data_IF_883701714099
#
_entry.id   IF_883701714099
#
_cell.length_a   1.000
_cell.length_b   1.000
_cell.length_c   1.000
_cell.angle_alpha   90.00
_cell.angle_beta   90.00
_cell.angle_gamma   90.00
#
_symmetry.space_group_name_H-M   'P 1'
#
loop_
_entity.id
_entity.type
_entity.pdbx_description
1 polymer ?
2 non-polymer ?
3 non-polymer ?
4 non-polymer ?
5 non-polymer ?
6 water ?
#
# COMPACT_ATOMS: atom_id res chain seq x y z
N UNK A 28 2.86 -12.16 -18.87
CA UNK A 28 1.70 -11.51 -18.27
C UNK A 28 2.03 -10.90 -16.90
N UNK A 29 3.06 -11.42 -16.24
CA UNK A 29 3.40 -10.95 -14.90
C UNK A 29 4.14 -9.61 -14.97
N UNK A 30 4.04 -8.85 -13.89
CA UNK A 30 4.71 -7.55 -13.81
C UNK A 30 6.23 -7.75 -13.77
N UNK A 31 6.97 -6.65 -13.92
CA UNK A 31 8.42 -6.76 -13.86
C UNK A 31 8.89 -7.29 -12.51
N UNK A 32 8.33 -6.76 -11.42
CA UNK A 32 8.74 -7.22 -10.10
C UNK A 32 8.47 -8.71 -9.92
N UNK A 33 7.29 -9.18 -10.36
CA UNK A 33 6.95 -10.59 -10.25
C UNK A 33 7.86 -11.45 -11.12
N UNK A 34 8.27 -10.94 -12.28
CA UNK A 34 9.23 -11.64 -13.11
C UNK A 34 10.55 -11.87 -12.37
N UNK A 35 10.90 -10.99 -11.44
CA UNK A 35 12.15 -11.08 -10.70
C UNK A 35 12.00 -11.86 -9.39
N UNK A 36 10.88 -12.54 -9.16
CA UNK A 36 10.64 -13.36 -7.97
C UNK A 36 10.63 -14.83 -8.39
N UNK A 37 11.41 -15.65 -7.67
CA UNK A 37 11.64 -17.05 -8.06
C UNK A 37 11.01 -17.94 -7.00
N UNK A 38 11.79 -18.57 -6.12
CA UNK A 38 11.22 -19.32 -5.02
C UNK A 38 10.24 -18.42 -4.28
N UNK A 39 9.18 -18.98 -3.71
CA UNK A 39 8.31 -18.19 -2.85
C UNK A 39 9.07 -17.73 -1.61
N UNK A 40 8.58 -16.64 -1.02
CA UNK A 40 9.24 -16.03 0.11
C UNK A 40 8.25 -15.86 1.26
N UNK A 41 8.77 -16.11 2.45
CA UNK A 41 8.07 -15.85 3.70
C UNK A 41 8.69 -14.61 4.31
N UNK A 42 7.88 -13.55 4.49
CA UNK A 42 8.32 -12.39 5.26
C UNK A 42 7.83 -12.61 6.67
N UNK A 43 8.75 -12.67 7.62
CA UNK A 43 8.41 -13.03 8.99
C UNK A 43 8.58 -11.81 9.88
N UNK A 44 7.49 -11.34 10.46
CA UNK A 44 7.58 -10.21 11.37
C UNK A 44 8.14 -10.67 12.71
N UNK A 45 8.84 -9.76 13.38
CA UNK A 45 9.30 -9.98 14.75
C UNK A 45 9.06 -8.71 15.56
N UNK A 46 8.59 -8.87 16.78
CA UNK A 46 8.67 -7.78 17.72
C UNK A 46 7.68 -7.90 18.85
N UNK A 47 7.96 -7.13 19.92
CA UNK A 47 7.06 -7.02 21.04
C UNK A 47 5.71 -6.44 20.58
N UNK A 48 4.67 -6.62 21.36
CA UNK A 48 3.37 -6.03 20.99
C UNK A 48 3.42 -4.52 20.91
N UNK A 49 2.60 -3.98 20.01
CA UNK A 49 2.43 -2.56 19.80
C UNK A 49 3.70 -1.92 19.21
N UNK A 50 4.42 -2.66 18.36
CA UNK A 50 5.57 -2.15 17.65
C UNK A 50 5.29 -1.95 16.15
N UNK A 51 4.03 -1.92 15.75
CA UNK A 51 3.70 -1.67 14.37
C UNK A 51 3.77 -2.86 13.43
N UNK A 52 3.81 -4.09 13.94
CA UNK A 52 4.00 -5.24 13.05
C UNK A 52 2.82 -5.42 12.11
N UNK A 53 1.59 -5.28 12.62
CA UNK A 53 0.40 -5.46 11.78
C UNK A 53 0.29 -4.33 10.78
N UNK A 54 0.60 -3.11 11.24
CA UNK A 54 0.60 -1.95 10.37
C UNK A 54 1.57 -2.14 9.20
N UNK A 55 2.80 -2.57 9.51
CA UNK A 55 3.81 -2.80 8.47
C UNK A 55 3.41 -3.96 7.58
N UNK A 56 2.96 -5.07 8.18
CA UNK A 56 2.51 -6.24 7.42
C UNK A 56 1.48 -5.86 6.37
N UNK A 57 0.43 -5.16 6.78
CA UNK A 57 -0.63 -4.80 5.86
C UNK A 57 -0.12 -3.85 4.79
N UNK A 58 0.68 -2.86 5.17
CA UNK A 58 1.14 -1.86 4.23
C UNK A 58 2.10 -2.47 3.21
N UNK A 59 3.04 -3.28 3.67
CA UNK A 59 3.95 -3.97 2.75
C UNK A 59 3.18 -4.86 1.79
N UNK A 60 2.14 -5.54 2.27
CA UNK A 60 1.37 -6.42 1.40
C UNK A 60 0.61 -5.61 0.34
N UNK A 61 0.08 -4.46 0.72
CA UNK A 61 -0.60 -3.62 -0.25
C UNK A 61 0.37 -3.17 -1.35
N UNK A 62 1.58 -2.75 -0.97
CA UNK A 62 2.58 -2.35 -1.94
C UNK A 62 3.00 -3.49 -2.85
N UNK A 63 3.31 -4.67 -2.27
CA UNK A 63 3.77 -5.79 -3.08
C UNK A 63 2.70 -6.22 -4.09
N UNK A 64 1.44 -6.29 -3.66
CA UNK A 64 0.38 -6.63 -4.60
C UNK A 64 0.27 -5.58 -5.71
N UNK A 65 0.41 -4.31 -5.36
CA UNK A 65 0.26 -3.26 -6.37
C UNK A 65 1.36 -3.34 -7.43
N UNK A 66 2.59 -3.66 -7.02
CA UNK A 66 3.66 -3.83 -7.98
C UNK A 66 3.60 -5.16 -8.70
N UNK A 67 2.63 -6.00 -8.40
CA UNK A 67 2.38 -7.20 -9.18
C UNK A 67 2.86 -8.50 -8.59
N UNK A 68 3.21 -8.52 -7.31
CA UNK A 68 3.68 -9.73 -6.63
C UNK A 68 2.56 -10.22 -5.72
N UNK A 69 1.92 -11.35 -6.03
CA UNK A 69 0.82 -11.85 -5.19
C UNK A 69 1.25 -12.15 -3.78
N UNK A 70 0.71 -11.39 -2.83
CA UNK A 70 1.13 -11.43 -1.44
C UNK A 70 -0.09 -11.49 -0.54
N UNK A 71 0.05 -12.22 0.58
CA UNK A 71 -1.04 -12.35 1.55
C UNK A 71 -0.48 -12.30 2.95
N UNK A 72 -1.18 -11.57 3.84
CA UNK A 72 -0.86 -11.45 5.26
C UNK A 72 -1.54 -12.55 6.03
N UNK A 73 -0.81 -13.14 6.96
CA UNK A 73 -1.33 -14.14 7.89
C UNK A 73 -1.15 -13.56 9.29
N UNK A 74 -2.25 -13.06 9.86
CA UNK A 74 -2.22 -12.35 11.13
C UNK A 74 -2.50 -13.35 12.26
N UNK A 75 -1.47 -13.68 13.04
CA UNK A 75 -1.66 -14.72 14.04
C UNK A 75 -2.63 -14.29 15.14
N UNK A 76 -2.78 -12.98 15.36
CA UNK A 76 -3.78 -12.51 16.31
C UNK A 76 -5.19 -12.88 15.91
N UNK A 77 -5.46 -12.85 14.60
CA UNK A 77 -6.78 -13.26 14.09
C UNK A 77 -7.02 -14.75 14.36
N UNK A 78 -6.04 -15.59 14.01
CA UNK A 78 -6.13 -17.01 14.32
C UNK A 78 -6.39 -17.26 15.80
N UNK A 79 -5.65 -16.58 16.66
CA UNK A 79 -5.79 -16.83 18.09
C UNK A 79 -7.13 -16.36 18.63
N UNK A 80 -7.60 -15.19 18.18
CA UNK A 80 -8.92 -14.74 18.62
C UNK A 80 -10.02 -15.67 18.13
N UNK A 81 -9.87 -16.20 16.93
CA UNK A 81 -10.83 -17.19 16.44
C UNK A 81 -10.80 -18.45 17.29
N UNK A 82 -9.63 -18.82 17.79
CA UNK A 82 -9.52 -20.04 18.60
C UNK A 82 -10.04 -19.84 20.01
N UNK A 83 -9.86 -18.66 20.58
CA UNK A 83 -10.10 -18.44 22.00
C UNK A 83 -11.43 -17.73 22.24
N UNK A 84 -11.80 -16.84 21.32
CA UNK A 84 -13.06 -16.07 21.38
C UNK A 84 -13.44 -15.59 22.76
N UNK A 85 -12.49 -15.00 23.48
CA UNK A 85 -12.76 -14.49 24.81
C UNK A 85 -11.82 -13.32 25.07
N UNK A 86 -12.21 -12.47 26.02
CA UNK A 86 -11.43 -11.30 26.40
C UNK A 86 -10.39 -11.72 27.41
N UNK A 87 -9.24 -12.17 26.93
CA UNK A 87 -8.21 -12.65 27.82
C UNK A 87 -7.44 -11.47 28.40
N UNK A 88 -6.94 -11.66 29.61
CA UNK A 88 -6.03 -10.71 30.23
C UNK A 88 -4.59 -11.06 29.85
N UNK A 89 -3.63 -10.27 30.33
CA UNK A 89 -2.22 -10.56 30.14
C UNK A 89 -1.85 -11.98 30.58
N UNK A 90 -2.62 -12.58 31.50
CA UNK A 90 -2.35 -13.95 31.96
C UNK A 90 -2.19 -14.94 30.83
N UNK A 91 -2.92 -14.73 29.73
CA UNK A 91 -2.89 -15.64 28.62
C UNK A 91 -1.53 -15.65 27.92
N UNK A 92 -0.76 -14.59 28.08
CA UNK A 92 0.50 -14.40 27.36
C UNK A 92 1.73 -14.73 28.19
N UNK A 93 1.53 -15.26 29.40
CA UNK A 93 2.66 -15.69 30.22
C UNK A 93 3.36 -16.87 29.58
N UNK A 94 4.69 -16.82 29.59
CA UNK A 94 5.46 -17.91 28.99
C UNK A 94 5.30 -19.20 29.77
N UNK A 95 4.89 -19.13 31.04
CA UNK A 95 4.66 -20.33 31.85
C UNK A 95 3.19 -20.70 31.99
N UNK A 96 2.32 -20.12 31.16
CA UNK A 96 0.93 -20.58 31.06
C UNK A 96 0.91 -21.72 30.05
N UNK A 97 0.99 -22.95 30.53
CA UNK A 97 1.24 -24.06 29.62
C UNK A 97 0.10 -24.25 28.63
N UNK A 98 -1.15 -24.14 29.10
CA UNK A 98 -2.29 -24.36 28.22
C UNK A 98 -2.40 -23.27 27.18
N UNK A 99 -2.13 -22.02 27.57
CA UNK A 99 -2.13 -20.91 26.61
C UNK A 99 -0.99 -21.07 25.60
N UNK A 100 0.20 -21.45 26.05
CA UNK A 100 1.30 -21.65 25.11
C UNK A 100 0.97 -22.73 24.09
N UNK A 101 0.33 -23.82 24.53
CA UNK A 101 -0.10 -24.88 23.63
C UNK A 101 -1.07 -24.35 22.58
N UNK A 102 -2.08 -23.58 23.00
CA UNK A 102 -3.03 -23.01 22.05
C UNK A 102 -2.31 -22.07 21.07
N UNK A 103 -1.45 -21.22 21.61
CA UNK A 103 -0.77 -20.25 20.74
C UNK A 103 0.11 -20.95 19.71
N UNK A 104 0.79 -22.03 20.11
CA UNK A 104 1.60 -22.76 19.15
C UNK A 104 0.74 -23.47 18.12
N UNK A 105 -0.40 -24.01 18.53
CA UNK A 105 -1.29 -24.65 17.58
C UNK A 105 -1.75 -23.65 16.53
N UNK A 106 -2.03 -22.42 16.96
CA UNK A 106 -2.43 -21.40 16.01
C UNK A 106 -1.33 -21.13 15.00
N UNK A 107 -0.08 -21.12 15.45
CA UNK A 107 1.02 -20.87 14.53
C UNK A 107 1.13 -22.00 13.52
N UNK A 108 0.99 -23.25 13.98
CA UNK A 108 1.07 -24.38 13.07
C UNK A 108 -0.04 -24.35 12.05
N UNK A 109 -1.27 -24.02 12.47
CA UNK A 109 -2.38 -23.90 11.52
C UNK A 109 -2.09 -22.80 10.50
N UNK A 110 -1.62 -21.63 10.97
CA UNK A 110 -1.33 -20.54 10.05
C UNK A 110 -0.23 -20.94 9.07
N UNK A 111 0.77 -21.68 9.52
CA UNK A 111 1.82 -22.11 8.59
C UNK A 111 1.31 -23.09 7.56
N UNK A 112 0.38 -23.96 7.94
CA UNK A 112 -0.23 -24.83 6.94
C UNK A 112 -1.01 -24.02 5.91
N UNK A 113 -1.66 -22.93 6.35
CA UNK A 113 -2.32 -22.03 5.40
C UNK A 113 -1.31 -21.30 4.52
N UNK A 114 -0.17 -20.89 5.10
CA UNK A 114 0.89 -20.30 4.28
C UNK A 114 1.32 -21.28 3.20
N UNK A 115 1.55 -22.53 3.58
CA UNK A 115 2.00 -23.51 2.59
C UNK A 115 0.98 -23.67 1.47
N UNK A 116 -0.31 -23.74 1.80
CA UNK A 116 -1.34 -23.85 0.76
C UNK A 116 -1.34 -22.63 -0.15
N UNK A 117 -1.21 -21.44 0.42
CA UNK A 117 -1.21 -20.22 -0.38
C UNK A 117 -0.07 -20.23 -1.40
N UNK A 118 1.13 -20.58 -0.94
CA UNK A 118 2.31 -20.50 -1.77
C UNK A 118 2.51 -21.72 -2.68
N UNK A 119 1.78 -22.81 -2.47
CA UNK A 119 1.95 -24.00 -3.31
C UNK A 119 0.71 -24.43 -4.06
N UNK A 120 -0.50 -24.09 -3.61
CA UNK A 120 -1.70 -24.45 -4.35
C UNK A 120 -2.41 -23.24 -4.96
N UNK A 121 -2.23 -22.05 -4.39
CA UNK A 121 -3.00 -20.89 -4.80
C UNK A 121 -2.20 -19.86 -5.60
N UNK A 122 -0.96 -20.19 -5.99
CA UNK A 122 -0.13 -19.31 -6.81
C UNK A 122 0.28 -18.03 -6.11
N UNK A 123 0.22 -18.00 -4.77
CA UNK A 123 0.84 -16.91 -4.05
C UNK A 123 2.34 -16.90 -4.26
N UNK A 124 2.94 -15.73 -4.13
CA UNK A 124 4.39 -15.63 -4.18
C UNK A 124 5.04 -15.20 -2.88
N UNK A 125 4.38 -14.37 -2.07
CA UNK A 125 4.93 -13.93 -0.80
C UNK A 125 3.85 -14.06 0.28
N UNK A 126 4.21 -14.67 1.39
CA UNK A 126 3.36 -14.75 2.56
C UNK A 126 4.00 -13.91 3.65
N UNK A 127 3.20 -13.04 4.27
CA UNK A 127 3.69 -12.21 5.36
C UNK A 127 3.12 -12.77 6.65
N UNK A 128 4.02 -13.26 7.50
CA UNK A 128 3.64 -13.97 8.72
C UNK A 128 3.73 -12.97 9.86
N UNK A 129 2.58 -12.44 10.25
CA UNK A 129 2.49 -11.36 11.22
C UNK A 129 2.20 -11.97 12.59
N UNK A 130 3.26 -12.18 13.36
CA UNK A 130 3.20 -12.62 14.74
C UNK A 130 4.38 -11.99 15.48
N UNK A 131 4.42 -12.18 16.79
CA UNK A 131 5.55 -11.65 17.56
C UNK A 131 6.86 -12.35 17.23
N UNK A 132 6.84 -13.68 17.16
CA UNK A 132 7.99 -14.45 16.76
C UNK A 132 9.25 -14.03 17.51
N UNK A 133 9.12 -13.88 18.82
CA UNK A 133 10.11 -13.19 19.63
C UNK A 133 11.19 -14.11 20.20
N UNK A 134 11.05 -15.43 20.05
CA UNK A 134 12.02 -16.37 20.56
C UNK A 134 12.77 -17.03 19.43
N UNK A 135 14.03 -17.38 19.70
CA UNK A 135 14.81 -18.15 18.74
C UNK A 135 14.11 -19.46 18.40
N UNK A 136 13.48 -20.09 19.39
CA UNK A 136 12.81 -21.37 19.17
C UNK A 136 11.69 -21.24 18.15
N UNK A 137 10.86 -20.21 18.29
CA UNK A 137 9.77 -20.03 17.35
C UNK A 137 10.29 -19.68 15.96
N UNK A 138 11.34 -18.87 15.87
CA UNK A 138 11.89 -18.56 14.57
C UNK A 138 12.54 -19.79 13.92
N UNK A 139 13.17 -20.66 14.72
CA UNK A 139 13.68 -21.92 14.17
C UNK A 139 12.55 -22.78 13.60
N UNK A 140 11.40 -22.80 14.27
CA UNK A 140 10.26 -23.54 13.76
C UNK A 140 9.87 -23.04 12.38
N UNK A 141 9.86 -21.72 12.21
CA UNK A 141 9.52 -21.14 10.92
C UNK A 141 10.59 -21.43 9.87
N UNK A 142 11.87 -21.29 10.25
CA UNK A 142 12.97 -21.59 9.32
C UNK A 142 12.94 -23.05 8.88
N UNK A 143 12.67 -23.97 9.81
CA UNK A 143 12.58 -25.37 9.43
C UNK A 143 11.41 -25.63 8.49
N UNK A 144 10.25 -25.04 8.79
CA UNK A 144 9.11 -25.10 7.88
C UNK A 144 9.50 -24.59 6.51
N UNK A 145 10.18 -23.44 6.44
CA UNK A 145 10.51 -22.90 5.13
C UNK A 145 11.45 -23.85 4.39
N UNK A 146 12.43 -24.42 5.09
CA UNK A 146 13.35 -25.35 4.45
C UNK A 146 12.65 -26.58 3.93
N UNK A 147 11.63 -27.07 4.66
CA UNK A 147 10.88 -28.24 4.19
C UNK A 147 10.21 -27.98 2.83
N UNK A 148 9.85 -26.73 2.56
CA UNK A 148 9.11 -26.34 1.37
C UNK A 148 9.93 -25.53 0.37
N UNK A 149 11.23 -25.37 0.60
CA UNK A 149 12.09 -24.54 -0.23
C UNK A 149 11.57 -23.11 -0.38
N UNK A 150 11.10 -22.52 0.71
CA UNK A 150 10.73 -21.11 0.72
C UNK A 150 11.91 -20.29 1.23
N UNK A 151 12.10 -19.09 0.68
CA UNK A 151 13.07 -18.17 1.25
C UNK A 151 12.43 -17.48 2.45
N UNK A 152 13.28 -16.99 3.35
CA UNK A 152 12.80 -16.33 4.57
C UNK A 152 13.51 -14.99 4.72
N UNK A 153 12.74 -13.95 4.98
CA UNK A 153 13.24 -12.62 5.26
C UNK A 153 12.50 -12.08 6.47
N UNK A 154 13.24 -11.68 7.49
CA UNK A 154 12.63 -11.20 8.73
C UNK A 154 12.58 -9.69 8.76
N UNK A 155 11.49 -9.15 9.31
CA UNK A 155 11.34 -7.72 9.59
C UNK A 155 11.08 -7.59 11.08
N UNK A 156 12.07 -7.09 11.83
CA UNK A 156 11.94 -6.91 13.27
C UNK A 156 11.75 -5.42 13.58
N UNK A 157 10.69 -5.08 14.29
CA UNK A 157 10.45 -3.71 14.71
C UNK A 157 10.83 -3.56 16.17
N UNK A 158 11.73 -2.63 16.45
CA UNK A 158 12.31 -2.39 17.76
C UNK A 158 12.02 -0.96 18.15
N UNK A 159 11.33 -0.77 19.27
CA UNK A 159 11.17 0.59 19.79
C UNK A 159 10.98 0.51 21.30
N UNK A 160 11.79 1.25 22.03
CA UNK A 160 11.70 1.26 23.49
C UNK A 160 11.31 2.62 24.04
N UNK A 161 10.83 3.53 23.19
CA UNK A 161 10.35 4.86 23.63
C UNK A 161 8.96 4.70 24.22
N UNK A 162 8.77 4.91 25.53
CA UNK A 162 7.44 4.65 26.12
C UNK A 162 6.36 5.60 25.62
N UNK A 163 6.73 6.78 25.11
CA UNK A 163 5.74 7.68 24.53
C UNK A 163 5.20 7.13 23.22
N UNK A 164 6.07 6.54 22.40
CA UNK A 164 5.63 5.89 21.16
C UNK A 164 4.71 4.71 21.48
N UNK A 165 5.13 3.86 22.41
CA UNK A 165 4.34 2.67 22.74
C UNK A 165 2.96 3.07 23.28
N UNK A 166 2.92 4.07 24.18
CA UNK A 166 1.63 4.51 24.70
C UNK A 166 0.74 5.04 23.58
N UNK A 167 1.32 5.82 22.67
CA UNK A 167 0.55 6.34 21.56
C UNK A 167 0.03 5.20 20.70
N UNK A 168 0.88 4.21 20.43
CA UNK A 168 0.44 3.05 19.63
C UNK A 168 -0.70 2.33 20.32
N UNK A 169 -0.61 2.14 21.63
CA UNK A 169 -1.65 1.44 22.36
C UNK A 169 -2.97 2.19 22.27
N UNK A 170 -2.93 3.51 22.48
CA UNK A 170 -4.14 4.31 22.40
C UNK A 170 -4.69 4.32 20.98
N UNK A 171 -3.82 4.28 19.97
CA UNK A 171 -4.30 4.41 18.60
C UNK A 171 -5.03 3.17 18.12
N UNK A 172 -4.51 1.97 18.41
CA UNK A 172 -5.06 0.76 17.80
C UNK A 172 -5.41 -0.33 18.80
N UNK A 173 -4.93 -0.31 20.04
CA UNK A 173 -5.16 -1.45 20.94
C UNK A 173 -6.34 -1.23 21.85
N UNK A 174 -6.63 0.02 22.23
CA UNK A 174 -7.71 0.31 23.18
C UNK A 174 -9.08 -0.03 22.58
N UNK A 175 -9.27 0.22 21.28
CA UNK A 175 -10.52 -0.11 20.62
C UNK A 175 -10.31 -1.25 19.64
N UNK A 176 -9.66 -2.31 20.08
CA UNK A 176 -9.40 -3.49 19.28
C UNK A 176 -10.26 -4.65 19.78
N UNK A 177 -10.40 -5.71 18.97
CA UNK A 177 -11.25 -6.84 19.38
C UNK A 177 -10.70 -7.61 20.57
N UNK A 178 -9.48 -7.35 21.00
CA UNK A 178 -8.98 -8.01 22.19
C UNK A 178 -9.67 -7.54 23.46
N UNK A 179 -10.43 -6.45 23.40
CA UNK A 179 -10.95 -5.81 24.60
C UNK A 179 -12.39 -5.38 24.42
N UNK A 180 -13.20 -5.45 25.47
CA UNK A 180 -14.55 -4.92 25.42
C UNK A 180 -14.53 -3.42 25.70
N UNK A 181 -15.71 -2.81 25.61
CA UNK A 181 -15.94 -1.47 26.09
C UNK A 181 -15.41 -1.31 27.51
N UNK A 182 -14.40 -0.45 27.67
CA UNK A 182 -13.83 -0.16 28.98
C UNK A 182 -12.83 0.98 28.77
N UNK A 183 -12.51 1.70 29.85
CA UNK A 183 -11.75 2.92 29.66
C UNK A 183 -10.32 2.59 29.27
N UNK A 184 -9.76 3.43 28.40
CA UNK A 184 -8.40 3.25 27.93
C UNK A 184 -7.43 3.03 29.09
N UNK A 185 -7.70 3.59 30.25
CA UNK A 185 -6.79 3.45 31.38
C UNK A 185 -6.60 1.99 31.75
N UNK A 186 -7.72 1.25 31.87
CA UNK A 186 -7.65 -0.16 32.25
C UNK A 186 -7.08 -1.01 31.14
N UNK A 187 -7.43 -0.69 29.89
CA UNK A 187 -6.88 -1.45 28.77
C UNK A 187 -5.38 -1.22 28.69
N UNK A 188 -4.96 0.04 28.81
CA UNK A 188 -3.54 0.36 28.83
C UNK A 188 -2.79 -0.47 29.85
N UNK A 189 -3.36 -0.56 31.07
CA UNK A 189 -2.74 -1.32 32.14
C UNK A 189 -2.54 -2.78 31.71
N UNK A 190 -3.59 -3.41 31.19
CA UNK A 190 -3.47 -4.80 30.80
C UNK A 190 -2.47 -4.99 29.67
N UNK A 191 -2.48 -4.07 28.70
CA UNK A 191 -1.62 -4.26 27.55
C UNK A 191 -0.15 -4.07 27.89
N UNK A 192 0.15 -3.16 28.82
CA UNK A 192 1.53 -3.01 29.24
C UNK A 192 2.00 -4.25 29.98
N UNK A 193 1.12 -4.85 30.78
CA UNK A 193 1.46 -6.12 31.42
C UNK A 193 1.67 -7.22 30.39
N UNK A 194 0.85 -7.23 29.34
CA UNK A 194 1.09 -8.21 28.29
C UNK A 194 2.48 -8.03 27.69
N UNK A 195 2.86 -6.79 27.37
CA UNK A 195 4.20 -6.53 26.85
C UNK A 195 5.26 -7.09 27.80
N UNK A 196 5.10 -6.86 29.10
CA UNK A 196 6.07 -7.36 30.07
C UNK A 196 6.21 -8.87 29.98
N UNK A 197 5.11 -9.59 29.74
CA UNK A 197 5.19 -11.03 29.58
C UNK A 197 6.12 -11.41 28.44
N UNK A 198 6.05 -10.69 27.33
CA UNK A 198 6.88 -11.03 26.18
C UNK A 198 8.32 -10.61 26.41
N UNK A 199 8.56 -9.58 27.21
CA UNK A 199 9.93 -9.17 27.46
C UNK A 199 10.71 -10.26 28.18
N UNK A 200 10.03 -11.11 28.95
CA UNK A 200 10.73 -12.13 29.72
C UNK A 200 11.54 -13.04 28.80
N UNK A 201 11.01 -13.38 27.63
CA UNK A 201 11.64 -14.36 26.76
C UNK A 201 12.11 -13.78 25.42
N UNK A 202 11.96 -12.48 25.21
CA UNK A 202 12.33 -11.87 23.93
C UNK A 202 13.82 -11.98 23.66
N UNK A 203 14.17 -12.56 22.53
CA UNK A 203 15.54 -12.66 22.04
C UNK A 203 15.58 -11.91 20.71
N UNK A 204 16.04 -10.67 20.68
CA UNK A 204 16.09 -9.92 19.42
C UNK A 204 17.09 -10.56 18.47
N UNK A 205 16.93 -10.29 17.17
CA UNK A 205 17.90 -10.80 16.21
C UNK A 205 19.27 -10.26 16.57
N UNK A 206 20.27 -11.13 16.49
CA UNK A 206 21.64 -10.77 16.85
C UNK A 206 22.55 -11.07 15.67
N UNK A 207 22.94 -10.06 14.89
CA UNK A 207 23.72 -10.34 13.67
C UNK A 207 25.16 -10.69 13.95
N UNK A 208 25.64 -10.39 15.14
CA UNK A 208 27.03 -10.69 15.47
C UNK A 208 27.26 -12.14 15.77
N UNK A 209 26.21 -12.88 16.14
CA UNK A 209 26.40 -14.29 16.45
C UNK A 209 25.26 -15.16 15.93
N UNK A 210 24.19 -15.28 16.71
CA UNK A 210 23.21 -16.32 16.46
C UNK A 210 22.59 -16.18 15.07
N UNK A 211 22.36 -14.94 14.63
CA UNK A 211 21.60 -14.67 13.42
C UNK A 211 22.45 -14.09 12.29
N UNK A 212 23.78 -14.29 12.35
CA UNK A 212 24.65 -13.67 11.37
C UNK A 212 24.38 -14.13 9.94
N UNK A 213 23.75 -15.29 9.76
CA UNK A 213 23.49 -15.80 8.43
C UNK A 213 22.04 -15.67 8.00
N UNK A 214 21.19 -15.06 8.82
CA UNK A 214 19.80 -14.85 8.43
C UNK A 214 19.67 -13.53 7.66
N UNK A 215 18.64 -13.47 6.82
CA UNK A 215 18.33 -12.28 6.05
C UNK A 215 17.27 -11.46 6.77
N UNK A 216 17.56 -10.19 7.04
CA UNK A 216 16.59 -9.42 7.81
C UNK A 216 16.83 -7.92 7.74
N UNK A 217 15.80 -7.18 8.16
CA UNK A 217 15.89 -5.76 8.46
C UNK A 217 15.32 -5.54 9.87
N UNK A 218 16.08 -4.83 10.70
CA UNK A 218 15.57 -4.29 11.95
C UNK A 218 15.16 -2.86 11.69
N UNK A 219 13.90 -2.54 11.96
CA UNK A 219 13.36 -1.20 11.88
C UNK A 219 13.34 -0.63 13.30
N UNK A 220 14.16 0.40 13.55
CA UNK A 220 14.48 0.83 14.90
C UNK A 220 13.94 2.24 15.11
N UNK A 221 13.25 2.43 16.23
CA UNK A 221 12.72 3.73 16.62
C UNK A 221 11.86 4.36 15.53
N UNK A 222 10.92 3.57 15.02
CA UNK A 222 9.92 4.02 14.06
C UNK A 222 10.61 4.58 12.81
N UNK A 223 11.65 3.89 12.35
CA UNK A 223 12.26 4.23 11.07
C UNK A 223 13.33 5.29 11.14
N UNK A 224 13.81 5.64 12.33
CA UNK A 224 14.99 6.48 12.41
C UNK A 224 16.25 5.71 12.05
N UNK A 225 16.30 4.42 12.31
CA UNK A 225 17.52 3.67 12.18
C UNK A 225 17.16 2.27 11.70
N UNK A 226 18.07 1.67 10.93
CA UNK A 226 17.86 0.34 10.35
C UNK A 226 19.14 -0.47 10.44
N UNK A 227 18.98 -1.77 10.67
CA UNK A 227 20.07 -2.73 10.51
C UNK A 227 19.61 -3.77 9.48
N UNK A 228 20.36 -3.90 8.38
CA UNK A 228 20.01 -4.80 7.29
C UNK A 228 21.11 -5.84 7.15
N UNK A 229 20.72 -7.10 7.03
CA UNK A 229 21.67 -8.20 6.97
C UNK A 229 21.32 -9.15 5.84
N UNK A 230 22.29 -9.41 4.98
CA UNK A 230 22.22 -10.50 3.99
C UNK A 230 20.96 -10.47 3.11
N UNK A 231 20.71 -9.32 2.47
CA UNK A 231 19.66 -9.27 1.45
C UNK A 231 20.02 -10.23 0.32
N UNK A 232 19.09 -11.13 -0.04
CA UNK A 232 19.41 -12.22 -0.96
C UNK A 232 19.11 -11.94 -2.42
N UNK A 233 18.15 -11.09 -2.74
CA UNK A 233 17.60 -11.11 -4.10
C UNK A 233 16.90 -9.79 -4.41
N UNK A 234 16.26 -9.76 -5.57
CA UNK A 234 15.64 -8.52 -6.03
C UNK A 234 14.52 -8.09 -5.11
N UNK A 235 13.63 -9.02 -4.76
CA UNK A 235 12.44 -8.60 -4.02
C UNK A 235 12.81 -8.17 -2.62
N UNK A 236 13.78 -8.82 -1.99
CA UNK A 236 14.24 -8.34 -0.69
C UNK A 236 14.85 -6.93 -0.78
N UNK A 237 15.60 -6.65 -1.86
CA UNK A 237 16.15 -5.30 -2.02
C UNK A 237 15.03 -4.27 -2.12
N UNK A 238 13.96 -4.60 -2.84
CA UNK A 238 12.85 -3.67 -2.97
C UNK A 238 12.10 -3.50 -1.66
N UNK A 239 11.91 -4.58 -0.91
CA UNK A 239 11.24 -4.52 0.40
C UNK A 239 12.01 -3.61 1.34
N UNK A 240 13.33 -3.77 1.37
CA UNK A 240 14.18 -2.93 2.22
C UNK A 240 14.02 -1.46 1.84
N UNK A 241 14.13 -1.15 0.55
CA UNK A 241 14.02 0.23 0.09
C UNK A 241 12.68 0.82 0.50
N UNK A 242 11.59 0.06 0.29
CA UNK A 242 10.26 0.52 0.68
C UNK A 242 10.18 0.81 2.18
N UNK A 243 10.57 -0.18 3.02
CA UNK A 243 10.46 -0.01 4.46
C UNK A 243 11.32 1.12 4.99
N UNK A 244 12.43 1.42 4.32
CA UNK A 244 13.27 2.50 4.78
C UNK A 244 12.75 3.89 4.37
N UNK A 245 11.68 3.98 3.57
CA UNK A 245 11.22 5.26 3.06
C UNK A 245 9.77 5.56 3.38
N UNK A 246 9.15 4.80 4.28
CA UNK A 246 7.81 5.11 4.77
C UNK A 246 7.93 5.72 6.16
N UNK A 247 6.87 6.39 6.59
CA UNK A 247 6.85 7.05 7.91
C UNK A 247 5.43 7.04 8.43
N UNK A 248 5.26 7.42 9.70
CA UNK A 248 3.93 7.42 10.33
C UNK A 248 3.44 8.83 10.66
N UNK A 249 4.02 9.86 10.06
CA UNK A 249 3.59 11.21 10.39
C UNK A 249 2.25 11.48 9.73
N UNK A 250 1.27 12.04 10.45
CA UNK A 250 -0.03 12.33 9.85
C UNK A 250 0.11 13.33 8.71
N UNK A 251 -0.62 13.09 7.63
CA UNK A 251 -0.66 14.02 6.49
C UNK A 251 -1.84 13.62 5.62
N UNK A 252 -2.03 14.36 4.53
CA UNK A 252 -3.13 14.17 3.62
C UNK A 252 -2.59 14.15 2.21
N UNK A 253 -3.10 13.24 1.39
CA UNK A 253 -2.80 13.21 -0.04
C UNK A 253 -4.09 13.55 -0.79
N UNK A 254 -3.99 14.50 -1.72
CA UNK A 254 -5.11 14.89 -2.56
C UNK A 254 -4.79 14.48 -3.99
N UNK A 255 -5.75 13.84 -4.65
CA UNK A 255 -5.62 13.46 -6.06
C UNK A 255 -6.77 14.08 -6.85
N UNK A 256 -6.45 14.71 -7.97
CA UNK A 256 -7.49 15.09 -8.90
C UNK A 256 -6.92 15.06 -10.31
N UNK A 257 -7.82 15.15 -11.29
CA UNK A 257 -7.38 15.30 -12.66
C UNK A 257 -7.18 16.76 -12.99
N UNK A 258 -6.47 17.02 -14.08
CA UNK A 258 -6.52 18.31 -14.70
C UNK A 258 -7.97 18.72 -14.92
N UNK A 259 -8.20 20.02 -14.95
CA UNK A 259 -9.51 20.52 -15.38
C UNK A 259 -9.88 19.99 -16.76
N UNK A 260 -11.17 19.94 -17.05
CA UNK A 260 -11.67 19.46 -18.33
C UNK A 260 -10.88 20.05 -19.50
N UNK A 261 -10.46 19.18 -20.42
CA UNK A 261 -9.67 19.58 -21.57
C UNK A 261 -10.54 19.67 -22.82
N UNK A 262 -9.99 20.33 -23.85
CA UNK A 262 -10.63 20.38 -25.15
C UNK A 262 -10.91 18.97 -25.68
N UNK A 263 -9.94 18.08 -25.56
CA UNK A 263 -10.13 16.71 -26.05
C UNK A 263 -11.15 15.93 -25.22
N UNK A 264 -11.25 16.20 -23.93
CA UNK A 264 -12.31 15.57 -23.14
C UNK A 264 -13.67 15.84 -23.76
N UNK A 265 -13.92 17.09 -24.19
CA UNK A 265 -15.22 17.47 -24.74
C UNK A 265 -15.51 16.72 -26.04
N UNK A 266 -14.48 16.34 -26.77
CA UNK A 266 -14.60 15.62 -28.03
C UNK A 266 -14.46 14.11 -27.91
N UNK A 267 -14.26 13.58 -26.71
CA UNK A 267 -14.08 12.15 -26.57
C UNK A 267 -12.78 11.62 -27.13
N UNK A 268 -11.78 12.48 -27.31
CA UNK A 268 -10.49 12.07 -27.85
C UNK A 268 -9.56 11.71 -26.70
N UNK A 269 -8.86 10.58 -26.85
CA UNK A 269 -7.96 10.10 -25.82
C UNK A 269 -6.56 10.64 -26.07
N UNK A 270 -5.79 10.72 -25.00
CA UNK A 270 -4.41 11.15 -25.07
C UNK A 270 -4.29 12.59 -25.54
N UNK A 271 -3.24 12.85 -26.28
CA UNK A 271 -2.94 14.18 -26.77
C UNK A 271 -2.34 15.10 -25.72
N UNK A 272 -2.21 16.36 -26.14
CA UNK A 272 -1.70 17.40 -25.27
C UNK A 272 -2.55 18.66 -25.40
N UNK A 273 -3.87 18.51 -25.32
CA UNK A 273 -4.76 19.66 -25.50
C UNK A 273 -4.87 20.46 -24.20
N UNK A 274 -5.30 21.73 -24.34
CA UNK A 274 -5.43 22.63 -23.21
C UNK A 274 -6.78 22.52 -22.52
N UNK A 275 -6.90 23.27 -21.43
CA UNK A 275 -8.16 23.34 -20.68
C UNK A 275 -9.25 23.99 -21.54
N UNK A 276 -10.46 23.45 -21.43
CA UNK A 276 -11.64 24.19 -21.87
C UNK A 276 -11.89 25.33 -20.90
N UNK A 277 -12.76 26.28 -21.27
CA UNK A 277 -13.02 27.37 -20.33
C UNK A 277 -13.63 26.81 -19.05
N UNK A 278 -14.33 25.69 -19.13
CA UNK A 278 -14.87 25.06 -17.93
C UNK A 278 -13.77 24.38 -17.10
N UNK A 279 -12.75 23.80 -17.75
CA UNK A 279 -11.61 23.33 -16.99
C UNK A 279 -10.88 24.45 -16.29
N UNK A 280 -10.84 25.63 -16.90
CA UNK A 280 -10.23 26.79 -16.24
C UNK A 280 -11.05 27.24 -15.04
N UNK A 281 -12.38 27.16 -15.14
CA UNK A 281 -13.24 27.43 -13.99
C UNK A 281 -12.96 26.44 -12.86
N UNK A 282 -12.80 25.16 -13.19
CA UNK A 282 -12.41 24.19 -12.17
C UNK A 282 -11.09 24.58 -11.51
N UNK A 283 -10.11 24.99 -12.30
CA UNK A 283 -8.83 25.36 -11.73
C UNK A 283 -8.98 26.51 -10.75
N UNK A 284 -9.84 27.46 -11.08
CA UNK A 284 -10.11 28.56 -10.16
C UNK A 284 -10.83 28.05 -8.91
N UNK A 285 -11.79 27.15 -9.08
CA UNK A 285 -12.46 26.56 -7.92
C UNK A 285 -11.48 25.77 -7.05
N UNK A 286 -10.51 25.09 -7.67
CA UNK A 286 -9.48 24.37 -6.92
C UNK A 286 -8.59 25.33 -6.13
N UNK A 287 -8.27 26.47 -6.72
CA UNK A 287 -7.55 27.51 -5.97
C UNK A 287 -8.30 27.90 -4.70
N UNK A 288 -9.60 28.19 -4.83
CA UNK A 288 -10.40 28.55 -3.67
C UNK A 288 -10.47 27.43 -2.66
N UNK A 289 -10.63 26.19 -3.13
CA UNK A 289 -10.63 25.05 -2.24
C UNK A 289 -9.36 25.03 -1.40
N UNK A 290 -8.20 25.19 -2.05
CA UNK A 290 -6.95 25.22 -1.31
C UNK A 290 -6.84 26.47 -0.43
N UNK A 291 -7.30 27.61 -0.91
CA UNK A 291 -7.28 28.83 -0.10
C UNK A 291 -8.19 28.71 1.12
N UNK A 292 -9.20 27.83 1.05
CA UNK A 292 -10.14 27.59 2.14
C UNK A 292 -9.64 26.53 3.11
N UNK A 293 -8.85 25.60 2.63
CA UNK A 293 -8.34 24.53 3.48
C UNK A 293 -7.08 24.93 4.25
N UNK A 294 -6.25 25.83 3.70
CA UNK A 294 -5.00 26.22 4.36
C UNK A 294 -4.24 24.98 4.85
N UNK A 295 -4.02 24.07 3.91
CA UNK A 295 -3.25 22.86 4.16
C UNK A 295 -1.79 23.26 4.34
N UNK A 296 -1.22 22.87 5.48
CA UNK A 296 0.14 23.31 5.75
C UNK A 296 1.12 22.67 4.78
N UNK A 297 2.00 23.50 4.21
CA UNK A 297 3.16 23.01 3.45
C UNK A 297 2.76 22.03 2.36
N UNK A 298 1.71 22.35 1.63
CA UNK A 298 1.20 21.47 0.59
C UNK A 298 2.12 21.49 -0.63
N UNK A 299 2.61 20.33 -1.04
CA UNK A 299 3.36 20.24 -2.28
C UNK A 299 2.38 19.92 -3.39
N UNK A 300 2.61 20.50 -4.57
CA UNK A 300 1.74 20.31 -5.70
C UNK A 300 2.57 19.73 -6.84
N UNK A 301 2.12 18.61 -7.39
CA UNK A 301 2.79 17.94 -8.50
C UNK A 301 1.83 17.86 -9.68
N UNK A 302 2.35 18.09 -10.86
CA UNK A 302 1.61 17.92 -12.10
C UNK A 302 2.42 17.03 -13.03
N UNK A 303 1.83 16.72 -14.17
CA UNK A 303 2.55 16.08 -15.26
C UNK A 303 3.22 17.16 -16.10
N UNK A 304 3.80 16.76 -17.24
CA UNK A 304 4.35 17.71 -18.20
C UNK A 304 3.36 18.06 -19.30
N UNK A 305 2.15 17.54 -19.23
CA UNK A 305 1.13 17.85 -20.21
C UNK A 305 0.42 19.15 -19.85
N UNK A 306 0.15 19.93 -20.88
CA UNK A 306 -0.34 21.30 -20.71
C UNK A 306 -1.56 21.35 -19.79
N UNK A 307 -2.47 20.39 -19.92
CA UNK A 307 -3.72 20.47 -19.18
C UNK A 307 -3.50 20.42 -17.67
N UNK A 308 -2.50 19.68 -17.18
CA UNK A 308 -2.24 19.70 -15.74
C UNK A 308 -1.48 20.94 -15.34
N UNK A 309 -0.54 21.37 -16.19
CA UNK A 309 0.23 22.59 -15.92
C UNK A 309 -0.71 23.80 -15.80
N UNK A 310 -1.64 23.93 -16.75
CA UNK A 310 -2.56 25.06 -16.73
C UNK A 310 -3.44 25.03 -15.50
N UNK A 311 -3.78 23.85 -15.02
CA UNK A 311 -4.58 23.75 -13.79
C UNK A 311 -3.78 24.30 -12.61
N UNK A 312 -2.51 23.89 -12.49
CA UNK A 312 -1.69 24.33 -11.39
C UNK A 312 -1.35 25.81 -11.49
N UNK A 313 -1.23 26.34 -12.70
CA UNK A 313 -0.89 27.75 -12.88
C UNK A 313 -1.92 28.67 -12.24
N UNK A 314 -3.18 28.23 -12.18
CA UNK A 314 -4.24 29.04 -11.59
C UNK A 314 -4.23 29.08 -10.08
N UNK A 315 -3.39 28.29 -9.43
CA UNK A 315 -3.50 28.11 -7.99
C UNK A 315 -2.67 29.12 -7.19
N UNK A 316 -1.72 29.79 -7.81
CA UNK A 316 -0.87 30.72 -7.05
C UNK A 316 0.15 30.06 -6.17
N UNK A 317 0.57 28.83 -6.50
CA UNK A 317 1.52 28.07 -5.69
C UNK A 317 2.67 27.63 -6.59
N UNK A 318 3.80 27.34 -5.98
CA UNK A 318 4.84 26.69 -6.74
C UNK A 318 4.48 25.22 -6.86
N UNK A 319 4.88 24.62 -7.96
CA UNK A 319 4.53 23.22 -8.21
C UNK A 319 5.66 22.58 -9.01
N UNK A 320 5.63 21.25 -9.06
CA UNK A 320 6.66 20.47 -9.71
C UNK A 320 6.03 19.66 -10.82
N UNK A 321 6.65 19.66 -12.01
CA UNK A 321 6.15 18.91 -13.15
C UNK A 321 6.94 17.62 -13.25
N UNK A 322 6.24 16.49 -13.33
CA UNK A 322 6.87 15.18 -13.40
C UNK A 322 6.53 14.56 -14.75
N UNK A 323 7.54 14.27 -15.57
CA UNK A 323 7.27 13.59 -16.84
C UNK A 323 6.56 12.26 -16.59
N UNK A 324 6.91 11.57 -15.50
CA UNK A 324 6.34 10.24 -15.27
C UNK A 324 4.91 10.28 -14.77
N UNK A 325 4.36 11.48 -14.49
CA UNK A 325 2.92 11.62 -14.27
C UNK A 325 2.12 11.80 -15.57
N UNK A 326 2.75 11.80 -16.74
CA UNK A 326 1.99 11.97 -17.98
C UNK A 326 1.02 10.80 -18.15
N UNK A 327 -0.09 11.08 -18.82
CA UNK A 327 -1.15 10.09 -18.97
C UNK A 327 -0.64 8.87 -19.73
N UNK A 328 -1.33 7.75 -19.56
CA UNK A 328 -1.03 6.53 -20.27
C UNK A 328 -0.86 6.81 -21.76
N UNK A 329 0.15 6.18 -22.36
CA UNK A 329 0.46 6.39 -23.77
C UNK A 329 -0.40 5.44 -24.60
N UNK A 330 -1.26 5.99 -25.45
CA UNK A 330 -2.14 5.17 -26.28
C UNK A 330 -1.49 4.79 -27.62
N UNK A 331 -0.24 5.15 -27.82
CA UNK A 331 0.47 4.66 -29.02
C UNK A 331 -0.21 5.13 -30.28
N UNK A 332 -0.46 4.18 -31.19
CA UNK A 332 -1.10 4.47 -32.46
C UNK A 332 -2.52 4.99 -32.29
N UNK A 333 -3.11 4.83 -31.09
CA UNK A 333 -4.46 5.29 -30.83
C UNK A 333 -4.52 6.68 -30.21
N UNK A 334 -3.39 7.34 -30.02
CA UNK A 334 -3.40 8.70 -29.47
C UNK A 334 -4.27 9.61 -30.32
N UNK A 335 -5.06 10.44 -29.63
CA UNK A 335 -5.91 11.47 -30.21
C UNK A 335 -7.15 10.92 -30.91
N UNK A 336 -7.40 9.62 -30.85
CA UNK A 336 -8.60 9.03 -31.44
C UNK A 336 -9.72 8.96 -30.41
N UNK A 337 -10.96 8.89 -30.91
CA UNK A 337 -12.10 8.54 -30.07
C UNK A 337 -12.22 7.02 -29.98
N UNK A 338 -12.95 6.55 -28.96
CA UNK A 338 -13.17 5.12 -28.85
C UNK A 338 -13.90 4.59 -30.09
N UNK A 339 -14.87 5.36 -30.60
CA UNK A 339 -15.57 4.93 -31.81
C UNK A 339 -14.61 4.72 -32.96
N UNK A 340 -13.70 5.68 -33.16
CA UNK A 340 -12.68 5.57 -34.20
C UNK A 340 -11.77 4.38 -33.98
N UNK A 341 -11.40 4.11 -32.74
CA UNK A 341 -10.53 2.99 -32.47
C UNK A 341 -11.24 1.68 -32.78
N UNK A 342 -12.50 1.55 -32.34
CA UNK A 342 -13.21 0.32 -32.60
C UNK A 342 -13.39 0.09 -34.10
N UNK A 343 -13.61 1.17 -34.85
CA UNK A 343 -13.83 1.03 -36.29
C UNK A 343 -12.55 0.64 -37.00
N UNK A 344 -11.44 1.26 -36.62
CA UNK A 344 -10.18 0.99 -37.28
C UNK A 344 -9.49 -0.26 -36.76
N UNK A 345 -9.65 -0.56 -35.47
CA UNK A 345 -8.95 -1.67 -34.83
C UNK A 345 -9.91 -2.53 -34.03
N UNK A 346 -10.88 -3.16 -34.69
CA UNK A 346 -11.93 -3.86 -33.93
C UNK A 346 -11.42 -5.00 -33.07
N UNK A 347 -10.49 -5.80 -33.57
CA UNK A 347 -9.98 -6.91 -32.76
C UNK A 347 -9.19 -6.41 -31.56
N UNK A 348 -8.36 -5.38 -31.77
CA UNK A 348 -7.59 -4.83 -30.67
C UNK A 348 -8.51 -4.20 -29.63
N UNK A 349 -9.52 -3.46 -30.08
CA UNK A 349 -10.48 -2.83 -29.17
C UNK A 349 -11.18 -3.87 -28.32
N UNK A 350 -11.56 -5.01 -28.93
CA UNK A 350 -12.19 -6.08 -28.17
C UNK A 350 -11.22 -6.71 -27.18
N UNK A 351 -9.96 -6.90 -27.59
CA UNK A 351 -8.95 -7.45 -26.70
C UNK A 351 -8.78 -6.57 -25.47
N UNK A 352 -8.75 -5.25 -25.69
CA UNK A 352 -8.57 -4.34 -24.57
C UNK A 352 -9.72 -4.46 -23.58
N UNK A 353 -10.96 -4.60 -24.08
CA UNK A 353 -12.08 -4.75 -23.17
C UNK A 353 -12.00 -6.05 -22.38
N UNK A 354 -11.42 -7.10 -22.98
CA UNK A 354 -11.32 -8.38 -22.30
C UNK A 354 -10.21 -8.39 -21.25
N UNK A 355 -9.14 -7.63 -21.48
CA UNK A 355 -7.95 -7.66 -20.63
C UNK A 355 -7.41 -6.24 -20.45
N UNK A 356 -8.20 -5.39 -19.81
CA UNK A 356 -7.87 -3.96 -19.75
C UNK A 356 -6.63 -3.67 -18.94
N UNK A 357 -6.30 -4.51 -17.94
CA UNK A 357 -5.11 -4.24 -17.16
C UNK A 357 -3.83 -4.57 -17.94
N UNK A 358 -3.83 -5.70 -18.66
CA UNK A 358 -2.61 -6.21 -19.28
C UNK A 358 -2.44 -5.76 -20.72
N UNK A 359 -3.51 -5.42 -21.42
CA UNK A 359 -3.44 -5.03 -22.81
C UNK A 359 -2.50 -3.84 -23.01
N UNK A 360 -1.55 -3.97 -23.93
CA UNK A 360 -0.65 -2.85 -24.27
C UNK A 360 -1.04 -2.25 -25.61
N UNK A 361 -1.36 -0.96 -25.62
CA UNK A 361 -1.59 -0.25 -26.87
C UNK A 361 -0.37 -0.41 -27.78
N UNK A 362 -0.55 -0.70 -29.07
CA UNK A 362 0.63 -0.75 -29.96
C UNK A 362 1.34 0.59 -30.01
N UNK A 363 2.64 0.58 -29.73
CA UNK A 363 3.40 1.82 -29.61
C UNK A 363 3.21 2.54 -28.30
N UNK A 364 2.48 1.95 -27.38
CA UNK A 364 2.13 2.59 -26.12
C UNK A 364 2.21 1.67 -24.93
N UNK A 365 1.28 1.86 -24.00
CA UNK A 365 1.38 1.28 -22.66
C UNK A 365 0.14 0.47 -22.32
N UNK A 366 0.33 -0.45 -21.38
CA UNK A 366 -0.72 -1.09 -20.61
C UNK A 366 -0.80 -0.42 -19.25
N UNK A 367 -1.90 -0.71 -18.52
CA UNK A 367 -1.97 -0.23 -17.16
C UNK A 367 -0.87 -0.86 -16.32
N UNK A 368 -0.50 -2.11 -16.64
CA UNK A 368 0.60 -2.74 -15.93
C UNK A 368 1.89 -1.96 -16.11
N UNK A 369 2.17 -1.50 -17.34
CA UNK A 369 3.34 -0.65 -17.59
C UNK A 369 3.24 0.65 -16.81
N UNK A 370 2.04 1.23 -16.76
CA UNK A 370 1.85 2.50 -16.11
C UNK A 370 2.11 2.40 -14.61
N UNK A 371 1.67 1.30 -13.99
CA UNK A 371 2.00 1.06 -12.59
C UNK A 371 3.51 1.07 -12.38
N UNK A 372 4.25 0.37 -13.25
CA UNK A 372 5.71 0.37 -13.11
C UNK A 372 6.28 1.79 -13.23
N UNK A 373 5.80 2.54 -14.21
CA UNK A 373 6.25 3.92 -14.41
C UNK A 373 5.96 4.80 -13.20
N UNK A 374 4.88 4.52 -12.47
CA UNK A 374 4.46 5.36 -11.36
C UNK A 374 5.10 4.95 -10.03
N UNK A 375 5.90 3.90 -10.00
CA UNK A 375 6.45 3.47 -8.73
C UNK A 375 7.28 4.54 -8.04
N UNK A 376 8.11 5.35 -8.74
CA UNK A 376 8.80 6.45 -8.05
C UNK A 376 7.87 7.51 -7.50
N UNK A 377 6.69 7.70 -8.10
CA UNK A 377 5.71 8.63 -7.55
C UNK A 377 5.22 8.13 -6.20
N UNK A 378 4.82 6.86 -6.16
CA UNK A 378 4.38 6.23 -4.93
C UNK A 378 5.47 6.37 -3.87
N UNK A 379 6.72 6.08 -4.22
CA UNK A 379 7.77 6.14 -3.21
C UNK A 379 7.93 7.56 -2.66
N UNK A 380 7.87 8.57 -3.53
CA UNK A 380 8.03 9.93 -3.03
C UNK A 380 6.78 10.38 -2.25
N UNK A 381 5.60 9.93 -2.66
CA UNK A 381 4.41 10.18 -1.85
C UNK A 381 4.59 9.60 -0.44
N UNK A 382 5.16 8.40 -0.35
CA UNK A 382 5.42 7.82 0.97
C UNK A 382 6.41 8.66 1.75
N UNK A 383 7.41 9.22 1.10
CA UNK A 383 8.41 9.99 1.82
C UNK A 383 7.91 11.36 2.26
N UNK A 384 6.91 11.90 1.56
CA UNK A 384 6.52 13.29 1.74
C UNK A 384 5.38 13.46 2.77
N UNK A 385 4.93 14.71 2.91
CA UNK A 385 3.86 15.05 3.81
C UNK A 385 2.57 15.29 3.05
N UNK A 386 2.05 16.51 3.10
CA UNK A 386 0.83 16.87 2.39
C UNK A 386 1.15 17.10 0.92
N UNK A 387 0.48 16.38 0.04
CA UNK A 387 0.76 16.48 -1.39
C UNK A 387 -0.56 16.48 -2.14
N UNK A 388 -0.65 17.36 -3.15
CA UNK A 388 -1.70 17.33 -4.15
C UNK A 388 -1.08 16.90 -5.48
N UNK A 389 -1.64 15.87 -6.09
CA UNK A 389 -1.19 15.39 -7.40
C UNK A 389 -2.30 15.68 -8.41
N UNK A 390 -1.99 16.51 -9.39
CA UNK A 390 -2.91 16.83 -10.48
C UNK A 390 -2.46 16.02 -11.70
N UNK A 391 -3.24 15.00 -12.07
CA UNK A 391 -2.80 14.11 -13.14
C UNK A 391 -3.92 13.84 -14.14
N UNK A 392 -4.24 12.56 -14.36
CA UNK A 392 -5.00 12.12 -15.49
C UNK A 392 -5.78 10.87 -15.10
N UNK A 393 -6.78 10.53 -15.91
CA UNK A 393 -7.69 9.43 -15.56
C UNK A 393 -6.96 8.11 -15.27
N UNK A 394 -6.15 7.62 -16.22
CA UNK A 394 -5.51 6.32 -16.01
C UNK A 394 -4.47 6.38 -14.90
N UNK A 395 -3.66 7.45 -14.88
CA UNK A 395 -2.65 7.61 -13.84
C UNK A 395 -3.33 7.61 -12.47
N UNK A 396 -4.40 8.39 -12.34
CA UNK A 396 -5.06 8.51 -11.05
C UNK A 396 -5.71 7.20 -10.62
N UNK A 397 -6.25 6.41 -11.56
CA UNK A 397 -6.70 5.07 -11.21
C UNK A 397 -5.57 4.27 -10.56
N UNK A 398 -4.38 4.31 -11.15
CA UNK A 398 -3.25 3.55 -10.61
C UNK A 398 -2.90 4.01 -9.20
N UNK A 399 -2.82 5.32 -9.00
CA UNK A 399 -2.49 5.84 -7.68
C UNK A 399 -3.56 5.49 -6.64
N UNK A 400 -4.83 5.69 -6.98
CA UNK A 400 -5.90 5.36 -6.06
C UNK A 400 -5.92 3.88 -5.71
N UNK A 401 -5.64 3.02 -6.69
CA UNK A 401 -5.62 1.59 -6.43
C UNK A 401 -4.55 1.23 -5.41
N UNK A 402 -3.42 1.93 -5.44
CA UNK A 402 -2.39 1.68 -4.44
C UNK A 402 -2.88 2.04 -3.05
N UNK A 403 -3.40 3.26 -2.90
CA UNK A 403 -3.79 3.73 -1.59
C UNK A 403 -4.99 2.99 -1.04
N UNK A 404 -5.89 2.53 -1.90
CA UNK A 404 -7.12 1.89 -1.49
C UNK A 404 -7.11 0.38 -1.69
N UNK A 405 -5.96 -0.20 -2.04
CA UNK A 405 -5.81 -1.67 -2.07
C UNK A 405 -6.78 -2.32 -3.07
N UNK A 406 -6.85 -1.77 -4.27
CA UNK A 406 -7.70 -2.30 -5.33
C UNK A 406 -6.87 -3.15 -6.29
N UNK A 407 -7.37 -4.32 -6.61
CA UNK A 407 -6.66 -5.24 -7.46
C UNK A 407 -6.73 -4.90 -8.95
N UNK A 408 -6.03 -5.72 -9.73
CA UNK A 408 -5.84 -5.44 -11.15
C UNK A 408 -7.14 -5.54 -11.93
N UNK A 409 -8.11 -6.34 -11.47
CA UNK A 409 -9.39 -6.40 -12.16
C UNK A 409 -10.13 -5.09 -12.02
N UNK A 410 -10.03 -4.45 -10.86
CA UNK A 410 -10.76 -3.22 -10.58
C UNK A 410 -10.02 -1.96 -11.01
N UNK A 411 -8.69 -1.98 -10.93
CA UNK A 411 -7.90 -0.76 -11.10
C UNK A 411 -8.26 0.01 -12.37
N UNK A 412 -8.33 -0.62 -13.56
CA UNK A 412 -8.58 0.17 -14.77
C UNK A 412 -10.00 0.69 -14.91
N UNK A 413 -10.87 0.37 -13.96
CA UNK A 413 -12.27 0.73 -13.98
C UNK A 413 -12.67 1.61 -12.80
N UNK A 414 -11.72 2.06 -11.98
CA UNK A 414 -12.07 2.96 -10.88
C UNK A 414 -12.60 4.26 -11.45
N UNK A 415 -13.61 4.82 -10.80
CA UNK A 415 -14.26 6.03 -11.28
C UNK A 415 -13.57 7.28 -10.71
N UNK A 416 -12.98 8.08 -11.60
CA UNK A 416 -12.19 9.25 -11.22
C UNK A 416 -12.71 10.41 -12.06
N UNK A 417 -13.85 10.99 -11.69
CA UNK A 417 -14.44 12.04 -12.53
C UNK A 417 -13.59 13.29 -12.57
N UNK A 418 -13.70 14.02 -13.68
CA UNK A 418 -13.18 15.38 -13.73
C UNK A 418 -13.88 16.23 -12.67
N UNK A 419 -13.11 17.15 -12.11
CA UNK A 419 -13.57 18.18 -11.20
C UNK A 419 -13.94 17.66 -9.81
N UNK A 420 -13.49 16.46 -9.48
CA UNK A 420 -13.67 15.84 -8.17
C UNK A 420 -12.29 15.61 -7.57
N UNK A 421 -12.14 15.96 -6.30
CA UNK A 421 -10.92 15.77 -5.55
C UNK A 421 -11.09 14.54 -4.67
N UNK A 422 -10.11 13.67 -4.66
CA UNK A 422 -10.05 12.55 -3.73
C UNK A 422 -9.08 12.91 -2.61
N UNK A 423 -9.61 12.96 -1.39
CA UNK A 423 -8.85 13.33 -0.20
C UNK A 423 -8.55 12.04 0.55
N UNK A 424 -7.27 11.69 0.65
CA UNK A 424 -6.82 10.42 1.25
C UNK A 424 -6.16 10.71 2.58
N UNK A 425 -6.67 10.09 3.63
CA UNK A 425 -6.15 10.30 4.98
C UNK A 425 -5.67 8.97 5.54
N UNK A 426 -4.38 8.79 5.75
CA UNK A 426 -3.91 7.58 6.44
C UNK A 426 -4.57 7.48 7.81
N UNK A 427 -5.23 6.33 8.06
CA UNK A 427 -6.14 6.16 9.20
C UNK A 427 -6.08 4.72 9.69
N UNK A 428 -5.64 4.53 10.93
CA UNK A 428 -5.53 3.20 11.54
C UNK A 428 -4.55 2.37 10.71
N UNK A 429 -4.97 1.26 10.12
CA UNK A 429 -4.15 0.36 9.34
C UNK A 429 -4.31 0.58 7.85
N UNK A 430 -5.14 1.52 7.44
CA UNK A 430 -5.35 1.76 6.04
C UNK A 430 -5.48 3.22 5.68
N UNK A 431 -6.41 3.54 4.81
CA UNK A 431 -6.49 4.89 4.27
C UNK A 431 -7.96 5.20 4.00
N UNK A 432 -8.44 6.29 4.59
CA UNK A 432 -9.77 6.80 4.31
C UNK A 432 -9.75 7.60 3.02
N UNK A 433 -10.85 7.55 2.27
CA UNK A 433 -11.01 8.33 1.06
C UNK A 433 -12.32 9.10 1.16
N UNK A 434 -12.25 10.40 0.88
CA UNK A 434 -13.42 11.27 0.78
C UNK A 434 -13.39 11.89 -0.60
N UNK A 435 -14.54 11.92 -1.27
CA UNK A 435 -14.64 12.56 -2.57
C UNK A 435 -15.29 13.92 -2.40
N UNK A 436 -14.69 14.93 -3.00
CA UNK A 436 -15.14 16.31 -2.89
C UNK A 436 -15.39 16.79 -4.31
N UNK A 437 -16.66 16.96 -4.67
CA UNK A 437 -17.02 17.40 -6.01
C UNK A 437 -17.07 18.92 -5.98
N UNK A 438 -16.23 19.55 -6.78
CA UNK A 438 -16.30 21.00 -6.85
C UNK A 438 -17.41 21.41 -7.80
N UNK A 439 -17.90 22.63 -7.64
CA UNK A 439 -19.14 23.03 -8.29
C UNK A 439 -18.89 23.57 -9.71
N UNK A 440 -18.28 22.72 -10.54
CA UNK A 440 -18.05 23.02 -11.93
C UNK A 440 -18.34 21.76 -12.73
N UNK A 441 -19.30 21.82 -13.65
CA UNK A 441 -19.66 20.64 -14.41
C UNK A 441 -18.51 20.20 -15.33
N UNK A 442 -18.58 18.94 -15.78
CA UNK A 442 -17.61 18.43 -16.75
C UNK A 442 -18.23 17.26 -17.49
N UNK A 443 -17.68 16.99 -18.67
CA UNK A 443 -18.07 15.81 -19.43
C UNK A 443 -17.64 14.55 -18.69
N UNK A 444 -18.35 13.46 -18.95
CA UNK A 444 -17.98 12.15 -18.43
C UNK A 444 -17.01 11.51 -19.39
N UNK A 445 -15.88 11.02 -18.89
CA UNK A 445 -14.92 10.28 -19.72
C UNK A 445 -14.79 8.83 -19.31
N UNK A 446 -15.67 8.33 -18.45
CA UNK A 446 -15.56 6.98 -17.91
C UNK A 446 -16.32 6.02 -18.82
N UNK A 447 -15.61 5.06 -19.41
CA UNK A 447 -16.23 4.06 -20.27
C UNK A 447 -16.30 2.74 -19.52
N UNK A 448 -17.52 2.26 -19.28
CA UNK A 448 -17.71 1.00 -18.59
C UNK A 448 -17.28 -0.16 -19.48
N UNK A 449 -16.88 -1.26 -18.87
CA UNK A 449 -16.67 -2.48 -19.64
C UNK A 449 -17.99 -2.91 -20.28
N UNK A 450 -18.02 -3.17 -21.58
CA UNK A 450 -19.31 -3.44 -22.24
C UNK A 450 -20.04 -4.64 -21.65
N UNK A 451 -21.36 -4.61 -21.79
CA UNK A 451 -22.31 -5.55 -21.19
C UNK A 451 -21.86 -6.02 -19.82
X LIG B 1 5.59 -15.84 23.97
X LIG B 1 5.25 -14.36 25.71
X LIG B 1 6.44 -16.75 24.87
X LIG B 1 6.00 -15.29 26.64
X LIG B 1 4.64 -15.09 24.68
X LIG B 1 6.96 -16.08 25.98
X LIG B 1 6.18 -15.23 23.50
X LIG B 1 5.13 -16.39 23.33
X LIG B 1 4.56 -13.88 26.20
X LIG B 1 5.87 -13.72 25.32
X LIG B 1 7.18 -17.12 24.35
X LIG B 1 5.88 -17.48 25.19
X LIG B 1 5.36 -15.88 27.08
X LIG B 1 6.45 -14.76 27.32
X LIG C 1 -10.23 10.33 -22.01
X LIG C 1 -9.47 10.73 -20.91
X LIG C 1 -8.24 9.84 -20.72
X LIG C 1 -7.49 10.43 -19.63
X LIG C 1 -7.38 9.62 -21.96
X LIG C 1 -6.41 10.62 -22.18
X LIG C 1 -6.80 8.23 -21.72
X LIG C 1 -6.35 7.56 -22.88
X LIG C 1 -7.99 7.54 -21.10
X LIG C 1 -8.66 8.53 -20.33
X LIG C 1 -7.67 6.38 -20.19
X LIG C 1 -8.88 5.77 -19.76
X LIG C 1 -9.28 4.29 -20.33
X LIG C 1 -8.13 3.38 -19.95
X LIG C 1 -10.57 3.95 -19.61
X LIG C 1 -9.42 4.32 -21.83
X LIG C 1 -9.82 9.56 -22.44
X LIG C 1 -10.08 10.69 -20.01
X LIG C 1 -9.15 11.76 -21.05
X LIG C 1 -6.56 10.58 -19.91
X LIG C 1 -8.05 9.57 -22.83
X LIG C 1 -5.51 10.22 -22.13
X LIG C 1 -6.00 8.30 -20.99
X LIG C 1 -6.90 6.77 -23.05
X LIG C 1 -8.65 7.18 -21.89
X LIG C 1 -7.05 5.66 -20.71
X LIG C 1 -7.12 6.74 -19.32
X LIG D 1 -0.52 -15.17 20.01
X LIG D 1 -0.65 -14.46 18.67
X LIG D 1 0.09 -13.13 18.81
X LIG D 1 1.59 -13.51 18.91
X LIG D 1 -0.23 -12.27 17.58
X LIG D 1 0.42 -10.88 17.61
X LIG D 1 0.56 -15.74 20.31
X LIG D 1 -1.49 -15.17 20.82
X LIG D 1 2.18 -13.85 17.85
X LIG D 1 2.26 -13.55 19.98
X LIG D 1 0.67 -10.30 16.51
X LIG D 1 0.68 -10.29 18.70
X LIG D 1 -0.46 -12.52 19.94
X LIG D 1 -0.24 -14.99 17.97
X LIG D 1 -1.58 -14.30 18.48
X LIG D 1 0.08 -12.74 16.79
X LIG D 1 -1.19 -12.16 17.52
X LIG D 1 0.16 -12.14 20.38
X LIG E 1 1.66 -4.92 16.65
X LIG E 1 1.11 -5.68 15.50
X LIG E 1 1.10 -5.27 17.96
X LIG E 1 3.20 -4.92 16.75
X LIG E 1 0.30 -2.66 15.49
X LIG E 1 0.68 -2.87 14.06
X LIG E 1 -1.09 -3.12 15.73
X LIG E 1 1.36 -3.37 16.52
X LIG E 1 0.49 -1.11 15.94
X LIG E 1 -0.01 -0.04 15.13
X LIG E 1 0.69 1.25 15.57
X LIG E 1 2.27 1.11 15.36
X LIG E 1 0.32 2.33 14.87
X LIG E 1 0.06 3.40 15.85
X LIG E 1 1.52 2.76 14.02
X LIG E 1 1.63 4.09 13.85
X LIG E 1 2.71 2.26 14.89
X LIG E 1 3.83 1.95 13.91
X LIG E 1 3.99 1.77 12.62
X LIG E 1 5.28 1.43 12.39
X LIG E 1 5.88 1.42 13.58
X LIG E 1 7.19 1.11 13.86
X LIG E 1 8.31 0.77 12.97
X LIG E 1 7.65 1.12 15.07
X LIG E 1 6.77 1.45 16.10
X LIG E 1 5.45 1.75 15.82
X LIG E 1 5.01 1.72 14.55
X LIG E 1 -0.97 0.05 15.24
X LIG E 1 0.20 -0.22 14.20
X LIG E 1 0.51 1.40 16.51
X LIG E 1 -0.46 2.15 14.32
X LIG E 1 -0.77 3.56 15.89
X LIG E 1 1.53 2.30 13.17
X LIG E 1 1.70 4.27 13.02
X LIG E 1 2.96 2.90 15.58
X LIG E 1 3.34 1.86 11.97
X LIG E 1 8.16 0.64 12.13
X LIG E 1 9.10 0.68 13.29
X LIG E 1 7.07 1.46 16.98
#
# INVERSE_FOLDING_TARGET
MSGNPASSSEQNNNSYETKASLRISEKKCSWASYMTNSPTLIVMIGLPARGKTYVSKKLTRYLNWIGVPTKVFNLGVYRRQAVKSYKSYDFFRHDNEEAMKIRKQCALVALKDVKAYLTEESGQIAVFDATNTTRERRDLILNFAEENSFKVFFVESVCDDPDVIAANILEVKVSSPDYPERNRENVMDDFLKRIECYKVTYQPLDPDSHDKDLSFIKVINVGQRFLVNKVQDYIQSKIVYYLMNIHVHPRTIYLCRHGESEFNLLGKIGGDSGLSVRGKQFAQALRKFLEEQEIADLKVWTSQLKRTIQTAESLGVTYEQWKILNEIDAGVCEEMTYAEIQEQYPDEFALRDEEKYLYRYPGGESYQDLVQRLEPVIMELERQGNVLVISHQAVMRCLLAYFLDKGADELPYLRCPLHTIFKLTPVAYGCKVETIKLNVEAVNTHRDKPTNNFPKNQTPVRMRRNSFTPLSSSNTIRRPRNYSVGSRPLQPLSPLRALDTQEGADQPKTQAETSRAAHRLPSPAPPTSPS
DIO C1 C2 C1' C2' O1 O1' H11 H12 H21 H22 H1'1 H1'2 H2'1 H2'2
F6P O1 C1 C2 O2 C3 O3 C4 O4 C5 O5 C6 O6 P O1P O2P O3P HO1 H11 H12 HO2 H3 HO3 H4 HO4 H5 H61 H62
FLC CAC CA CB CBC CG CGC OA1 OA2 OB1 OB2 OG1 OG2 OHB HA1 HA2 HG1 HG2 HOB
ADP PB O1B O2B O3B PA O1A O2A O3A O5' C5' C4' O4' C3' O3' C2' O2' C1' N9 C8 N7 C5 C6 N6 N1 C2 N3 C4 H5'1 H5'2 H4' H3' HO3' H2' HO2' H1' H8 HN61 HN62 H2
#
